data_IF_029988399861
#
_entry.id   IF_029988399861
#
_cell.length_a   1.000
_cell.length_b   1.000
_cell.length_c   1.000
_cell.angle_alpha   90.00
_cell.angle_beta   90.00
_cell.angle_gamma   90.00
#
_symmetry.space_group_name_H-M   'P 1'
#
loop_
_entity.id
_entity.type
_entity.pdbx_description
1 polymer ?
#
# COMPACT_ATOMS: atom_id res chain seq x y z
N UNK A 1 16.22 1.68 -9.97
CA UNK A 1 16.31 0.88 -9.12
C UNK A 1 15.85 -0.26 -8.44
N UNK A 2 16.17 -1.58 -8.13
CA UNK A 2 14.68 -2.69 -8.11
C UNK A 2 14.10 -1.92 -6.51
N UNK A 3 13.05 -1.89 -5.92
CA UNK A 3 12.53 -2.02 -4.80
C UNK A 3 12.10 -3.92 -4.13
N UNK A 4 12.21 -3.81 -2.91
CA UNK A 4 11.15 -4.93 -1.96
C UNK A 4 10.05 -5.16 -2.33
N UNK A 5 9.09 -5.78 -2.09
CA UNK A 5 7.74 -5.92 -2.16
C UNK A 5 7.36 -4.79 -1.19
N UNK A 6 7.69 -4.77 0.22
CA UNK A 6 7.29 -4.25 1.22
C UNK A 6 7.41 -2.51 0.80
N UNK A 7 8.80 -2.03 0.33
CA UNK A 7 8.56 -1.31 -0.39
C UNK A 7 7.78 -0.23 -1.47
N UNK A 8 7.17 -1.50 -2.67
CA UNK A 8 6.91 -0.79 -3.31
C UNK A 8 5.11 -0.27 -3.03
N UNK A 9 4.95 -1.06 -1.73
CA UNK A 9 3.63 -1.29 -0.99
C UNK A 9 3.31 0.13 -0.36
N UNK A 10 4.37 0.07 0.22
CA UNK A 10 4.35 1.58 0.82
C UNK A 10 4.60 3.02 0.39
N UNK A 11 5.32 2.85 -1.40
CA UNK A 11 5.44 4.43 -2.33
C UNK A 11 4.18 3.79 -3.15
N UNK A 12 3.37 3.03 -3.01
CA UNK A 12 2.17 2.83 -3.78
C UNK A 12 1.18 3.69 -2.92
N UNK A 13 1.12 3.34 -1.86
CA UNK A 13 -0.06 3.69 -0.85
C UNK A 13 0.46 5.70 -0.05
N UNK A 14 1.54 5.55 -0.28
CA UNK A 14 2.22 7.16 -0.43
C UNK A 14 1.56 8.38 -1.66
N UNK A 15 1.90 7.57 -2.54
CA UNK A 15 1.54 8.17 -4.03
C UNK A 15 0.19 8.29 -4.56
N UNK A 16 -1.06 7.33 -3.50
CA UNK A 16 -2.17 7.38 -3.70
C UNK A 16 -2.68 7.99 -2.69
N UNK A 17 -2.69 8.07 -1.43
CA UNK A 17 -2.29 9.32 -0.96
C UNK A 17 -2.28 10.67 -0.99
N UNK A 18 -1.52 10.63 -1.67
CA UNK A 18 -1.38 12.32 -1.82
C UNK A 18 -2.47 12.57 -3.49
N UNK A 19 -2.25 11.76 -4.65
CA UNK A 19 -3.57 11.44 -5.51
C UNK A 19 -4.48 11.81 -5.15
N UNK A 20 -5.04 11.20 -4.00
CA UNK A 20 -6.74 11.23 -3.54
C UNK A 20 -6.61 12.21 -2.49
N UNK A 21 -5.91 12.76 -2.06
CA UNK A 21 -5.88 13.55 -1.27
C UNK A 21 -6.66 13.56 -0.14
N UNK A 22 -5.97 12.35 0.45
CA UNK A 22 -6.42 11.14 1.57
C UNK A 22 -5.73 11.17 2.89
N UNK A 23 -5.79 11.47 4.09
CA UNK A 23 -4.67 11.44 4.62
C UNK A 23 -4.89 9.77 5.53
N UNK A 24 -3.62 9.43 5.79
CA UNK A 24 -3.35 8.28 6.80
C UNK A 24 -4.51 7.65 7.73
N UNK A 25 -4.86 8.80 8.46
CA UNK A 25 -5.68 8.33 9.42
C UNK A 25 -7.19 8.04 8.71
N UNK A 26 -7.98 8.90 7.69
CA UNK A 26 -8.94 8.33 6.89
C UNK A 26 -9.26 6.80 6.30
N UNK A 27 -7.51 7.00 5.42
CA UNK A 27 -7.35 5.81 4.61
C UNK A 27 -7.45 4.55 5.76
N UNK A 28 -6.76 4.38 6.86
CA UNK A 28 -7.25 3.43 8.10
C UNK A 28 -8.66 2.94 8.47
N UNK A 29 -9.06 4.41 8.44
CA UNK A 29 -10.76 4.23 8.92
C UNK A 29 -11.20 3.28 7.40
N UNK A 30 -10.89 4.23 6.58
CA UNK A 30 -11.91 3.28 5.41
C UNK A 30 -11.12 1.64 5.35
N UNK A 31 -10.01 1.74 5.94
CA UNK A 31 -9.57 -0.04 5.18
C UNK A 31 -10.17 -0.47 6.35
N UNK A 32 -10.56 -0.13 7.35
CA UNK A 32 -10.86 -1.22 8.37
C UNK A 32 -9.00 -1.94 9.29
N UNK A 33 -8.90 -0.94 9.10
CA UNK A 33 -7.59 -1.50 9.98
C UNK A 33 -6.95 -0.07 10.87
N UNK A 34 -5.88 -0.88 12.06
CA UNK A 34 -5.42 0.32 12.80
C UNK A 34 -4.82 1.39 12.01
N UNK A 35 -4.66 2.70 12.87
CA UNK A 35 -3.79 3.60 12.15
C UNK A 35 -1.96 3.29 12.58
N UNK A 36 -2.01 2.41 13.71
CA UNK A 36 -0.65 2.05 13.94
C UNK A 36 -0.05 0.68 12.73
N UNK A 37 -1.50 -0.29 12.81
CA UNK A 37 -0.80 -0.78 11.60
C UNK A 37 -0.33 -0.33 9.92
N UNK A 38 -1.34 0.43 9.68
CA UNK A 38 -1.31 1.53 8.58
C UNK A 38 0.22 2.30 8.91
N UNK A 39 0.46 2.83 9.44
CA UNK A 39 2.01 3.31 10.02
C UNK A 39 3.04 2.69 9.73
N UNK A 40 3.06 1.19 10.12
CA UNK A 40 4.03 0.16 10.06
C UNK A 40 4.24 0.30 8.67
N UNK A 41 3.33 -0.37 8.06
CA UNK A 41 3.31 -0.31 6.50
C UNK A 41 3.70 0.66 5.85
N UNK A 42 3.75 1.60 6.08
CA UNK A 42 4.14 3.25 5.37
C UNK A 42 5.51 2.96 5.51
N UNK A 43 5.87 2.53 6.91
CA UNK A 43 7.48 2.66 7.49
C UNK A 43 7.94 1.55 7.19
N UNK A 44 7.60 0.63 6.63
CA UNK A 44 8.43 -0.77 6.37
C UNK A 44 8.61 -1.10 7.39
N UNK A 45 8.07 -1.34 8.38
CA UNK A 45 8.40 -1.67 9.74
C UNK A 45 7.90 -3.24 10.09
N UNK A 46 7.03 -3.78 8.56
CA UNK A 46 6.39 -5.27 9.25
C UNK A 46 7.60 -5.83 8.25
N UNK A 47 7.07 -7.11 8.61
CA UNK A 47 8.48 -8.13 8.25
C UNK A 47 7.63 -8.38 6.40
N UNK A 48 6.46 -8.76 6.32
CA UNK A 48 5.79 -8.99 5.51
C UNK A 48 4.25 -8.45 4.70
N UNK A 49 3.54 -8.23 3.77
CA UNK A 49 2.50 -7.71 3.88
C UNK A 49 1.43 -8.59 3.26
N UNK A 50 0.95 -9.09 4.31
CA UNK A 50 -0.22 -9.88 3.56
C UNK A 50 -1.44 -9.43 2.56
N UNK A 51 -1.13 -10.33 1.52
CA UNK A 51 -2.60 -9.86 0.71
C UNK A 51 -4.14 -9.68 1.07
N UNK A 52 -4.57 -9.98 1.96
CA UNK A 52 -5.89 -9.96 2.39
C UNK A 52 -5.64 -7.86 3.01
N UNK A 53 -4.36 -8.01 3.89
CA UNK A 53 -4.21 -6.64 4.19
C UNK A 53 -3.88 -5.62 2.99
N UNK A 54 -3.26 -6.05 2.11
CA UNK A 54 -3.21 -4.94 0.34
C UNK A 54 -4.67 -4.80 0.08
N UNK A 55 -5.31 -5.79 0.04
CA UNK A 55 -7.14 -5.73 -0.38
C UNK A 55 -7.59 -4.64 0.87
N UNK A 56 -7.60 -5.03 1.39
CA UNK A 56 -8.20 -3.87 2.36
C UNK A 56 -7.69 -2.84 2.20
N UNK A 57 -6.44 -2.20 1.84
CA UNK A 57 -6.07 -1.05 1.83
C UNK A 57 -6.45 -0.56 0.25
N UNK A 58 -6.58 -1.38 -0.67
CA UNK A 58 -6.51 -1.21 -2.02
C UNK A 58 -8.74 -0.89 -1.81
N UNK A 59 -9.48 -1.07 -1.20
CA UNK A 59 -10.67 -0.91 -0.94
C UNK A 59 -11.02 -0.08 -0.14
N UNK A 60 -9.52 0.64 0.57
CA UNK A 60 -10.12 1.96 1.39
C UNK A 60 -9.87 3.18 1.23
N UNK A 61 -9.21 3.09 -0.55
CA UNK A 61 -8.60 3.32 -1.58
C UNK A 61 -10.01 3.69 -2.34
N UNK A 62 -10.87 2.50 -2.49
CA UNK A 62 -12.13 2.39 -3.41
C UNK A 62 -11.72 2.18 -4.65
N UNK A 63 -10.80 0.96 -4.49
CA UNK A 63 -10.23 0.54 -5.56
C UNK A 63 -10.17 -1.04 -5.58
N UNK A 64 -10.13 -1.56 -6.89
CA UNK A 64 -9.58 -3.55 -6.86
C UNK A 64 -8.01 -3.37 -6.54
N UNK A 65 -8.09 -4.91 -5.57
CA UNK A 65 -6.67 -5.00 -5.57
C UNK A 65 -5.85 -5.32 -6.86
N UNK A 66 -6.58 -5.47 -8.36
CA UNK A 66 -5.70 -5.32 -9.18
C UNK A 66 -5.50 -3.71 -9.77
N UNK A 67 -6.13 -2.75 -9.49
CA UNK A 67 -6.21 -1.14 -9.34
C UNK A 67 -5.09 -0.97 -8.78
N UNK A 68 -5.34 -1.35 -7.69
CA UNK A 68 -3.70 -0.68 -6.70
C UNK A 68 -2.52 -1.50 -6.99
N UNK A 69 -2.38 -2.64 -7.58
CA UNK A 69 -1.08 -3.38 -8.24
C UNK A 69 -0.78 -2.85 -9.45
N UNK A 70 -1.74 -2.37 -10.09
CA UNK A 70 -1.34 -1.65 -11.91
C UNK A 70 -0.58 -0.32 -11.44
N UNK A 71 0.85 -0.71 -11.82
CA UNK A 71 1.41 0.39 -11.31
C UNK A 71 3.28 -0.16 -11.88
N UNK A 72 3.97 0.63 -12.39
CA UNK A 72 5.51 0.38 -12.26
C UNK A 72 6.04 -0.30 -11.19
N UNK A 73 5.62 0.07 -10.00
CA UNK A 73 6.32 -0.57 -9.03
C UNK A 73 6.45 -1.70 -8.93
N UNK A 74 5.18 -2.39 -9.18
CA UNK A 74 4.65 -3.62 -9.08
C UNK A 74 6.02 -4.85 -10.14
N UNK A 75 6.06 -4.50 -11.30
CA UNK A 75 6.42 -4.94 -12.27
C UNK A 75 7.67 -5.51 -11.69
N UNK A 76 7.84 -6.96 -11.97
CA UNK A 76 9.18 -7.74 -11.52
C UNK A 76 10.50 -7.33 -12.06
N UNK A 77 10.45 -6.45 -13.14
CA UNK A 77 11.62 -6.16 -13.42
C UNK A 77 12.10 -4.83 -12.64
N UNK A 78 11.11 -4.73 -11.52
CA UNK A 78 11.16 -3.77 -10.38
C UNK A 78 11.19 -4.00 -9.08
N UNK A 79 11.24 -5.22 -8.82
CA UNK A 79 11.08 -5.95 -7.82
C UNK A 79 12.35 -6.53 -7.85
N UNK A 80 13.26 -6.58 -6.18
CA UNK A 80 13.97 -7.46 -5.94
C UNK A 80 13.52 -8.75 -4.91
N UNK A 81 13.17 -9.67 -6.23
CA UNK A 81 12.53 -10.81 -5.22
C UNK A 81 13.21 -12.04 -6.19
#
# INVERSE_FOLDING_TARGET
MNNCVNRAVALRISQLLKEKNITQYRLALNSGITHSTLKNIIHETVKDNLLSTVILIASGFNMTVSEFLDSPLFLEENLDI
#
